data_IF_662339101805
#
_entry.id   IF_662339101805
#
_cell.length_a   1.000
_cell.length_b   1.000
_cell.length_c   1.000
_cell.angle_alpha   90.00
_cell.angle_beta   90.00
_cell.angle_gamma   90.00
#
_symmetry.space_group_name_H-M   'P 1'
#
loop_
_entity.id
_entity.type
_entity.pdbx_description
1 polymer ?
#
# COMPACT_ATOMS: atom_id res chain seq x y z
N UNK A 1 3.14 -0.72 -3.70
CA UNK A 1 2.38 -0.24 -2.93
C UNK A 1 1.11 -0.49 -2.77
N UNK A 2 -0.08 -1.25 -2.03
CA UNK A 2 -1.13 -1.76 -1.85
C UNK A 2 -1.59 -1.13 -0.52
N UNK A 3 -2.04 0.17 -0.69
CA UNK A 3 -3.28 0.53 0.83
C UNK A 3 -4.58 0.31 0.47
N UNK A 4 -5.02 0.08 1.71
CA UNK A 4 -6.91 -0.17 1.87
C UNK A 4 -7.29 0.40 2.95
N UNK A 5 -8.28 0.83 3.16
CA UNK A 5 -9.10 1.03 4.58
C UNK A 5 -9.73 0.05 4.92
N UNK A 6 -9.49 0.18 6.28
CA UNK A 6 -10.34 -0.82 6.92
C UNK A 6 -11.88 -0.84 7.26
N UNK A 7 -12.51 -2.24 7.24
CA UNK A 7 -13.48 -1.88 7.29
C UNK A 7 -14.69 -0.50 6.50
N UNK A 8 -14.05 -0.27 5.86
CA UNK A 8 -14.57 0.79 5.25
C UNK A 8 -16.02 0.18 5.01
N UNK A 9 -16.43 -0.45 4.09
CA UNK A 9 -18.17 -1.12 3.52
C UNK A 9 -18.86 -1.00 4.80
N UNK A 10 -18.00 -1.39 5.47
CA UNK A 10 -19.05 -1.42 7.23
C UNK A 10 -19.43 -0.29 7.81
N UNK A 11 -18.46 0.60 7.65
CA UNK A 11 -18.52 2.16 8.52
C UNK A 11 -19.18 2.68 7.21
N UNK A 12 -19.32 2.84 6.14
CA UNK A 12 -19.92 3.44 5.09
C UNK A 12 -21.71 3.01 4.69
N UNK A 13 -21.99 1.79 5.04
CA UNK A 13 -23.13 1.27 5.01
C UNK A 13 -24.54 1.80 5.29
N UNK A 14 -24.44 2.54 6.47
CA UNK A 14 -26.09 3.65 6.53
C UNK A 14 -25.19 5.07 6.65
N UNK A 15 -24.48 5.53 5.76
CA UNK A 15 -23.96 6.65 5.70
C UNK A 15 -24.36 7.36 4.37
N UNK A 16 -24.62 8.98 4.24
CA UNK A 16 -25.00 9.27 2.65
C UNK A 16 -24.17 8.88 1.71
N UNK A 17 -24.35 8.95 0.47
CA UNK A 17 -23.19 8.42 -0.10
C UNK A 17 -22.43 9.92 -0.52
N UNK A 18 -22.91 11.03 -0.37
CA UNK A 18 -21.83 12.09 -0.76
C UNK A 18 -21.28 12.31 1.21
N UNK A 19 -21.21 12.08 1.99
CA UNK A 19 -20.82 11.77 3.04
C UNK A 19 -19.23 10.52 2.70
N UNK A 20 -19.76 9.71 2.04
CA UNK A 20 -18.79 8.70 1.70
C UNK A 20 -17.59 9.23 0.96
N UNK A 21 -17.82 9.96 0.18
CA UNK A 21 -17.27 10.44 -1.30
C UNK A 21 -16.85 12.02 -0.53
N UNK A 22 -16.76 12.32 0.44
CA UNK A 22 -15.97 13.58 0.83
C UNK A 22 -15.16 12.91 2.23
N UNK A 23 -15.61 11.75 2.60
CA UNK A 23 -14.50 10.91 3.36
C UNK A 23 -13.10 10.51 2.50
N UNK A 24 -13.59 9.47 1.23
CA UNK A 24 -12.46 9.29 0.95
C UNK A 24 -11.50 10.45 0.37
N UNK A 25 -12.09 11.40 -0.30
CA UNK A 25 -11.49 12.59 -0.86
C UNK A 25 -10.67 13.27 0.01
N UNK A 26 -11.25 13.42 1.73
CA UNK A 26 -10.13 14.06 2.63
C UNK A 26 -9.18 13.07 2.65
N UNK A 27 -9.60 11.87 3.11
CA UNK A 27 -7.87 11.02 3.39
C UNK A 27 -7.67 10.87 2.06
N UNK A 28 -7.59 10.27 1.08
CA UNK A 28 -7.00 10.16 -0.13
C UNK A 28 -5.97 11.81 -0.26
N UNK A 29 -6.15 12.44 -0.15
CA UNK A 29 -5.71 13.69 -0.60
C UNK A 29 -4.42 13.99 0.19
N UNK A 30 -4.41 13.47 1.74
CA UNK A 30 -3.02 13.24 2.01
C UNK A 30 -2.09 12.26 2.01
N UNK A 31 -2.57 10.89 2.42
CA UNK A 31 -2.21 9.74 1.05
C UNK A 31 -1.16 10.19 0.06
N UNK A 32 -2.27 10.49 -0.90
CA UNK A 32 -1.42 10.66 -2.41
C UNK A 32 -0.49 11.82 -1.99
N UNK A 33 -0.67 12.94 -1.67
CA UNK A 33 0.49 14.17 -1.08
C UNK A 33 1.83 13.22 -1.04
N UNK A 34 1.74 12.25 0.29
CA UNK A 34 3.06 11.25 1.01
C UNK A 34 3.65 10.30 -0.16
N UNK A 35 2.36 10.30 -0.86
CA UNK A 35 2.70 9.39 -2.03
C UNK A 35 3.75 10.09 -3.17
N UNK A 36 3.61 11.20 -3.14
CA UNK A 36 4.01 11.82 -4.43
C UNK A 36 5.07 12.44 -3.91
N UNK A 37 5.46 12.92 -2.45
CA UNK A 37 6.55 13.49 -2.12
C UNK A 37 7.81 12.71 -1.95
N UNK A 38 7.11 11.14 -1.61
CA UNK A 38 8.82 10.22 -1.87
C UNK A 38 8.52 9.56 -3.10
N UNK A 39 8.15 10.13 -4.48
CA UNK A 39 8.42 10.03 -5.40
C UNK A 39 7.93 8.97 -6.20
N UNK A 40 6.30 8.26 -5.55
CA UNK A 40 5.47 7.33 -5.84
C UNK A 40 4.19 7.75 -6.64
N UNK A 41 3.57 7.03 -7.44
CA UNK A 41 2.53 7.85 -8.05
C UNK A 41 1.63 7.22 -8.20
N UNK A 42 0.02 7.32 -7.70
CA UNK A 42 -1.25 6.35 -8.16
C UNK A 42 -1.30 6.30 -9.32
N UNK A 43 -1.41 4.79 -9.22
CA UNK A 43 -1.30 3.82 -10.67
C UNK A 43 -3.19 4.07 -10.52
N UNK A 44 -3.96 3.30 -9.75
CA UNK A 44 -5.33 3.25 -9.72
C UNK A 44 -5.65 3.80 -8.49
N UNK A 45 -7.33 4.10 -8.47
CA UNK A 45 -8.15 3.55 -7.25
C UNK A 45 -8.87 2.55 -7.18
N UNK A 46 -8.80 1.96 -5.94
CA UNK A 46 -9.43 0.57 -6.25
C UNK A 46 -11.08 -0.31 -5.07
N UNK A 47 -11.58 0.83 -5.19
CA UNK A 47 -12.83 1.62 -4.38
C UNK A 47 -12.19 2.02 -3.23
N UNK A 48 -11.91 1.69 -1.96
CA UNK A 48 -11.39 2.72 -1.05
C UNK A 48 -9.92 2.30 -0.57
N UNK A 49 -9.18 1.31 -1.67
CA UNK A 49 -7.94 1.35 -1.84
C UNK A 49 -7.29 2.30 -2.65
N UNK A 50 -6.16 2.29 -2.83
CA UNK A 50 -4.78 2.53 -3.74
C UNK A 50 -3.85 1.64 -4.11
N UNK A 51 -3.74 2.00 -5.25
CA UNK A 51 -2.22 0.92 -6.17
C UNK A 51 -1.35 2.16 -6.51
N UNK A 52 -0.40 2.44 -5.35
CA UNK A 52 0.78 3.03 -5.96
C UNK A 52 2.02 2.33 -6.75
N UNK A 53 3.23 3.17 -7.45
CA UNK A 53 3.93 2.55 -8.36
C UNK A 53 5.10 3.80 -7.37
N UNK A 54 6.19 3.02 -7.20
CA UNK A 54 7.65 3.38 -6.92
C UNK A 54 8.66 2.72 -7.82
N UNK A 55 9.82 3.67 -8.52
CA UNK A 55 10.48 3.35 -9.20
C UNK A 55 10.29 3.10 -10.94
N UNK A 56 9.16 3.71 -11.45
CA UNK A 56 8.54 3.94 -12.63
C UNK A 56 7.62 4.91 -12.88
N UNK A 57 7.67 5.26 -14.32
CA UNK A 57 8.00 5.31 -15.40
C UNK A 57 9.42 5.55 -15.61
N UNK A 58 10.07 6.28 -14.21
CA UNK A 58 11.41 6.49 -14.50
C UNK A 58 11.93 5.45 -13.46
N UNK A 59 13.39 4.89 -13.43
CA UNK A 59 14.10 4.57 -12.81
C UNK A 59 14.53 4.91 -11.55
N UNK A 60 14.21 4.51 -10.29
CA UNK A 60 14.55 5.17 -9.00
C UNK A 60 15.59 3.84 -8.23
N UNK A 61 16.44 3.79 -8.33
CA UNK A 61 17.52 3.01 -7.34
C UNK A 61 16.87 2.84 -5.80
N UNK A 62 16.29 3.89 -5.42
CA UNK A 62 15.64 4.23 -3.59
C UNK A 62 14.41 3.87 -4.01
N UNK A 63 13.94 3.66 -5.08
CA UNK A 63 12.18 3.03 -5.08
C UNK A 63 11.53 3.02 -3.28
N UNK A 64 12.32 1.76 -3.49
CA UNK A 64 11.66 0.31 -2.32
C UNK A 64 12.06 1.14 -0.46
N UNK A 65 13.18 2.21 -0.54
CA UNK A 65 13.09 3.43 0.82
C UNK A 65 12.06 4.17 0.60
N UNK A 66 11.87 5.06 -0.39
CA UNK A 66 10.85 5.82 -0.51
C UNK A 66 9.32 5.24 -0.16
N UNK A 67 9.22 4.28 -0.91
CA UNK A 67 8.09 3.53 -0.93
C UNK A 67 7.59 3.20 1.00
N UNK A 68 8.75 2.81 1.76
CA UNK A 68 8.41 2.27 2.83
C UNK A 68 8.28 3.82 3.88
N UNK A 69 9.02 4.93 3.30
CA UNK A 69 8.87 6.47 4.36
C UNK A 69 7.37 6.76 3.64
N UNK A 70 7.05 6.32 2.35
CA UNK A 70 5.81 7.47 2.23
C UNK A 70 4.77 6.57 3.27
N UNK A 71 4.96 4.77 3.44
CA UNK A 71 3.77 4.34 4.42
C UNK A 71 3.54 4.70 5.61
N UNK A 72 5.13 4.70 5.92
CA UNK A 72 5.40 5.42 7.57
C UNK A 72 4.64 6.81 7.40
N UNK A 73 4.78 7.69 6.80
CA UNK A 73 4.36 8.86 7.05
C UNK A 73 3.09 9.08 6.98
N UNK A 74 2.53 8.17 6.20
CA UNK A 74 0.76 8.34 5.56
C UNK A 74 0.57 7.54 7.04
N UNK A 75 1.11 6.47 8.08
CA UNK A 75 0.74 6.10 9.32
C UNK A 75 1.13 7.32 10.42
N UNK A 76 1.76 7.24 10.49
CA UNK A 76 2.27 8.88 11.45
C UNK A 76 1.06 10.16 11.07
N UNK A 77 0.79 10.22 9.99
CA UNK A 77 -0.19 11.48 10.03
C UNK A 77 -1.75 11.08 10.70
N UNK A 78 -1.82 9.93 9.86
CA UNK A 78 -3.63 9.29 10.73
C UNK A 78 -3.16 9.40 12.49
N UNK A 79 -2.15 9.01 12.91
CA UNK A 79 -1.89 9.15 14.01
C UNK A 79 -1.79 10.38 14.87
N UNK A 80 -1.11 11.03 14.47
CA UNK A 80 -0.94 12.50 14.78
C UNK A 80 -2.33 13.48 14.56
N UNK A 81 -3.20 13.02 13.89
CA UNK A 81 -4.56 13.54 13.41
C UNK A 81 -5.58 13.27 14.29
N UNK A 82 -5.23 11.80 15.06
CA UNK A 82 -6.19 11.14 15.73
C UNK A 82 -7.59 10.60 15.13
N UNK A 83 -7.33 10.12 13.59
CA UNK A 83 -8.30 9.46 12.49
C UNK A 83 -8.82 8.50 13.29
N UNK A 84 -7.76 7.81 13.71
CA UNK A 84 -8.15 6.33 14.30
C UNK A 84 -9.04 5.89 15.37
N UNK A 85 -9.63 6.99 16.16
CA UNK A 85 -10.53 7.12 17.37
C UNK A 85 -11.73 7.96 16.90
N UNK A 86 -12.15 8.62 15.73
CA UNK A 86 -13.44 9.32 15.47
C UNK A 86 -14.50 8.60 14.70
N UNK A 87 -15.36 9.42 15.14
CA UNK A 87 -16.67 8.78 14.79
C UNK A 87 -16.85 7.90 13.15
N UNK A 88 -16.11 8.21 12.02
CA UNK A 88 -15.74 7.21 11.14
C UNK A 88 -14.41 7.20 11.48
N UNK A 89 -13.70 6.20 11.84
CA UNK A 89 -12.32 5.46 12.01
C UNK A 89 -11.67 5.58 11.00
N UNK A 90 -10.42 6.32 10.68
CA UNK A 90 -9.86 5.74 9.26
C UNK A 90 -8.23 5.22 9.90
N UNK A 91 -8.60 3.97 9.52
CA UNK A 91 -7.78 2.86 9.79
C UNK A 91 -7.23 1.98 8.51
N UNK A 92 -6.08 2.36 8.25
CA UNK A 92 -5.51 1.87 6.94
C UNK A 92 -4.54 0.46 6.86
N UNK A 93 -4.23 -0.30 6.06
CA UNK A 93 -3.26 -1.52 5.78
C UNK A 93 -2.24 -1.06 4.44
N UNK A 94 -0.99 -1.19 4.62
CA UNK A 94 -0.38 -1.25 3.84
C UNK A 94 0.32 -2.47 3.53
N UNK A 95 0.61 -2.91 2.13
CA UNK A 95 1.47 -4.10 1.65
C UNK A 95 2.37 -3.62 0.44
N UNK A 96 3.86 -3.54 1.05
CA UNK A 96 4.79 -3.15 0.14
C UNK A 96 5.62 -4.38 -0.49
N UNK A 97 6.17 -4.29 -1.53
CA UNK A 97 6.66 -5.72 -2.06
C UNK A 97 7.83 -5.16 -3.30
N UNK A 98 8.87 -4.87 -3.90
CA UNK A 98 9.61 -4.97 -4.47
C UNK A 98 9.90 -5.90 -5.78
N UNK A 99 9.97 -6.24 -7.00
CA UNK A 99 10.26 -6.74 -7.93
C UNK A 99 10.00 -6.40 -9.44
N UNK A 100 10.16 -7.39 -10.20
CA UNK A 100 10.11 -7.40 -11.69
C UNK A 100 8.31 -6.95 -11.94
N UNK A 101 8.00 -5.84 -12.44
CA UNK A 101 6.76 -5.97 -13.21
C UNK A 101 6.51 -5.05 -14.40
N UNK A 102 5.87 -5.82 -15.46
CA UNK A 102 5.56 -5.00 -16.51
C UNK A 102 4.73 -3.32 -16.43
N UNK A 103 5.35 -3.06 -16.95
CA UNK A 103 3.96 -1.45 -17.09
C UNK A 103 4.02 -0.82 -17.94
N UNK A 104 2.89 -0.46 -18.40
CA UNK A 104 2.51 -0.41 -20.00
C UNK A 104 0.75 -0.17 -19.99
N UNK A 105 0.59 0.52 -21.00
CA UNK A 105 -0.78 0.66 -21.46
C UNK A 105 -1.84 -1.05 -21.53
N UNK A 106 -2.50 -0.90 -21.22
CA UNK A 106 -3.43 -2.37 -21.28
C UNK A 106 -4.59 -1.56 -21.32
N UNK A 107 -5.11 -2.55 -22.82
CA UNK A 107 -6.57 -2.10 -22.65
C UNK A 107 -6.84 -2.44 -24.47
N UNK A 108 -8.05 -2.07 -25.34
CA UNK A 108 -8.29 -1.78 -26.36
C UNK A 108 -8.04 -0.25 -26.88
N UNK A 109 -8.14 -0.19 -28.27
CA UNK A 109 -7.96 1.14 -28.73
C UNK A 109 -8.56 1.99 -28.25
N UNK A 110 -9.81 1.80 -27.84
CA UNK A 110 -11.24 3.00 -27.37
C UNK A 110 -10.69 3.12 -25.91
N UNK A 111 -9.93 2.16 -25.35
CA UNK A 111 -9.69 2.30 -23.58
C UNK A 111 -8.35 1.85 -23.11
N UNK A 112 -7.54 2.30 -22.44
CA UNK A 112 -6.38 2.07 -22.44
C UNK A 112 -6.54 2.43 -20.92
N UNK A 113 -5.90 1.91 -20.19
CA UNK A 113 -5.10 2.24 -18.90
C UNK A 113 -3.40 1.93 -18.79
N UNK A 114 -2.62 3.21 -18.02
CA UNK A 114 -1.26 2.72 -18.30
C UNK A 114 -1.59 1.87 -16.50
N UNK A 115 -0.86 0.62 -16.31
CA UNK A 115 -0.62 -0.40 -15.36
C UNK A 115 0.56 -1.04 -15.07
N UNK A 116 0.71 -1.74 -13.98
CA UNK A 116 1.69 -2.84 -13.45
C UNK A 116 0.84 -4.06 -13.65
N UNK A 117 1.72 -5.12 -14.22
CA UNK A 117 1.22 -6.20 -14.24
C UNK A 117 2.16 -7.24 -13.92
N UNK A 118 2.02 -8.18 -12.83
CA UNK A 118 3.29 -9.41 -12.17
C UNK A 118 2.75 -9.65 -11.29
N UNK A 119 3.52 -10.50 -10.80
CA UNK A 119 3.76 -11.70 -9.41
C UNK A 119 3.48 -10.54 -8.44
N UNK A 120 4.71 -9.62 -8.80
CA UNK A 120 4.92 -8.26 -7.68
C UNK A 120 3.80 -8.02 -7.25
N UNK A 121 2.92 -7.61 -8.23
CA UNK A 121 1.69 -6.64 -7.69
C UNK A 121 0.69 -7.65 -7.38
N UNK A 122 0.57 -8.78 -7.33
CA UNK A 122 0.09 -10.45 -6.73
C UNK A 122 0.07 -9.86 -5.48
N UNK A 123 1.34 -10.08 -5.37
CA UNK A 123 2.24 -10.38 -3.69
C UNK A 123 1.88 -9.30 -2.88
N UNK A 124 2.02 -8.01 -3.52
CA UNK A 124 2.24 -6.56 -2.74
C UNK A 124 0.48 -6.46 -2.10
N UNK A 125 -0.34 -6.88 -3.12
CA UNK A 125 -2.20 -6.74 -2.42
C UNK A 125 -2.10 -8.00 -1.59
N UNK A 126 -1.10 -9.19 -1.71
CA UNK A 126 -1.62 -10.30 -0.52
C UNK A 126 -0.85 -9.78 0.84
N UNK A 127 -0.33 -9.06 0.54
CA UNK A 127 1.01 -8.72 1.75
C UNK A 127 -0.01 -7.59 2.36
N UNK A 128 -0.75 -6.74 1.82
CA UNK A 128 -1.52 -5.46 2.37
C UNK A 128 -3.28 -6.46 2.85
N UNK A 129 -3.43 -7.44 2.30
CA UNK A 129 -4.52 -8.10 3.39
C UNK A 129 -4.00 -8.86 4.46
N UNK A 130 -2.59 -9.49 4.42
CA UNK A 130 -2.35 -9.76 5.75
C UNK A 130 -2.23 -8.75 6.47
N UNK A 131 -2.15 -7.68 6.83
CA UNK A 131 -1.98 -6.37 8.05
C UNK A 131 -4.01 -7.06 8.41
N UNK A 132 -4.94 -8.00 8.22
CA UNK A 132 -6.20 -8.04 8.87
C UNK A 132 -5.90 -9.44 10.06
N UNK A 133 -4.60 -9.95 9.47
CA UNK A 133 -4.24 -10.79 10.58
C UNK A 133 -3.00 -11.37 10.96
N UNK A 134 -2.49 -10.21 11.28
CA UNK A 134 -0.85 -9.68 11.65
C UNK A 134 -1.06 -8.24 12.39
N UNK A 135 -0.28 -8.23 13.45
CA UNK A 135 -0.62 -6.93 14.10
C UNK A 135 0.42 -6.16 14.08
N UNK A 136 0.34 -5.37 12.73
CA UNK A 136 1.00 -4.60 11.71
C UNK A 136 0.41 -4.03 10.83
N UNK A 137 0.38 -2.63 10.48
CA UNK A 137 -0.66 -1.69 10.00
C UNK A 137 0.12 -1.70 8.13
N UNK A 138 1.47 -2.15 8.41
CA UNK A 138 2.80 -1.80 7.16
C UNK A 138 2.84 -3.61 6.72
N UNK A 139 2.93 -4.15 6.29
CA UNK A 139 3.52 -5.29 5.56
C UNK A 139 4.65 -5.53 4.80
N UNK A 140 5.76 -5.67 4.87
CA UNK A 140 6.59 -5.68 3.86
C UNK A 140 7.34 -6.89 3.32
N UNK A 141 7.60 -7.74 2.56
CA UNK A 141 8.24 -8.96 1.85
C UNK A 141 9.61 -8.33 2.61
N UNK A 142 10.49 -9.62 2.58
CA UNK A 142 12.22 -10.15 2.86
C UNK A 142 12.73 -9.30 2.02
N UNK A 143 12.57 -9.53 0.53
CA UNK A 143 12.94 -8.51 -0.68
C UNK A 143 13.03 -7.42 -0.54
N UNK A 144 12.01 -6.89 -0.55
CA UNK A 144 11.53 -5.14 -0.23
C UNK A 144 12.62 -4.72 1.12
N UNK A 145 12.37 -5.44 2.47
CA UNK A 145 13.37 -5.17 3.29
C UNK A 145 14.59 -5.20 3.00
N UNK A 146 15.18 -6.21 2.48
CA UNK A 146 16.43 -6.21 1.90
C UNK A 146 16.78 -4.78 0.95
N UNK A 147 15.58 -4.64 0.24
CA UNK A 147 16.13 -3.71 -0.82
C UNK A 147 16.21 -2.43 -0.21
N UNK A 148 15.22 -1.93 0.55
CA UNK A 148 14.64 -0.87 1.32
C UNK A 148 15.93 -0.38 2.69
N UNK A 149 16.15 -1.46 3.53
CA UNK A 149 16.80 -1.28 4.85
C UNK A 149 18.12 -1.48 4.85
N UNK A 150 18.43 -2.49 3.62
CA UNK A 150 19.86 -2.99 3.87
C UNK A 150 19.91 -3.50 5.46
N UNK A 151 21.30 -3.58 5.87
CA UNK A 151 22.04 -3.40 7.33
C UNK A 151 21.30 -2.89 8.23
N UNK A 152 20.75 -1.48 7.65
CA UNK A 152 19.77 -0.54 8.61
C UNK A 152 18.59 -0.60 9.11
N UNK A 153 18.01 -1.83 8.28
CA UNK A 153 16.60 -2.41 8.56
C UNK A 153 15.66 -2.41 9.96
N UNK A 154 16.25 -1.17 10.38
CA UNK A 154 15.76 -0.76 11.49
C UNK A 154 14.68 -0.45 11.61
N UNK A 155 13.94 -1.32 12.52
CA UNK A 155 12.44 -1.34 12.90
C UNK A 155 11.44 -2.39 12.10
N UNK A 156 11.61 -2.94 11.02
CA UNK A 156 11.03 -4.64 10.94
C UNK A 156 10.98 -5.43 11.73
N UNK A 157 9.53 -5.51 12.30
CA UNK A 157 9.78 -6.57 12.94
C UNK A 157 9.29 -7.99 12.10
N UNK A 158 10.21 -9.08 12.65
CA UNK A 158 9.78 -10.40 11.72
C UNK A 158 8.84 -10.64 12.13
N UNK A 159 7.50 -11.17 11.09
CA UNK A 159 6.48 -12.15 11.60
C UNK A 159 6.55 -13.53 10.72
N UNK A 160 7.66 -14.23 10.51
CA UNK A 160 7.73 -15.26 9.73
C UNK A 160 7.30 -15.69 8.39
N UNK A 161 7.83 -16.93 7.91
CA UNK A 161 7.06 -17.29 6.68
C UNK A 161 5.91 -17.16 6.34
N UNK A 162 5.36 -16.91 5.24
CA UNK A 162 3.51 -17.07 4.84
C UNK A 162 3.48 -17.48 4.10
N UNK A 163 3.08 -18.89 3.34
CA UNK A 163 2.19 -19.26 2.31
C UNK A 163 1.37 -18.02 1.54
N UNK A 164 1.89 -17.79 0.60
CA UNK A 164 0.97 -16.93 -0.18
C UNK A 164 0.55 -17.66 -1.75
N UNK A 165 -1.02 -17.36 -1.79
CA UNK A 165 -1.64 -18.27 -3.13
C UNK A 165 -0.94 -17.66 -3.95
N UNK A 166 -0.30 -18.22 -5.60
CA UNK A 166 0.21 -18.26 -6.39
C UNK A 166 1.64 -18.09 -6.39
N UNK A 167 2.68 -18.07 -5.38
CA UNK A 167 3.72 -18.57 -5.01
C UNK A 167 4.40 -19.63 -4.70
N UNK A 168 5.27 -19.98 -5.57
CA UNK A 168 6.11 -21.69 -4.76
C UNK A 168 6.83 -21.13 -3.64
N UNK A 169 6.46 -21.85 -2.29
CA UNK A 169 7.10 -21.77 -1.05
C UNK A 169 6.25 -20.43 -0.29
N UNK A 170 6.72 -20.15 0.74
CA UNK A 170 6.43 -19.49 1.70
C UNK A 170 7.12 -18.28 1.78
N UNK A 171 6.27 -17.08 1.54
CA UNK A 171 7.34 -15.40 1.35
C UNK A 171 7.79 -15.18 2.92
N UNK A 172 9.19 -14.86 3.92
CA UNK A 172 9.29 -13.94 4.84
C UNK A 172 9.08 -12.79 4.83
N UNK A 173 8.17 -12.35 5.81
CA UNK A 173 7.21 -11.24 5.84
C UNK A 173 7.42 -10.16 7.33
N UNK A 174 8.01 -8.67 7.05
CA UNK A 174 8.05 -8.07 8.38
C UNK A 174 6.87 -6.76 8.67
N UNK A 175 6.29 -6.50 9.71
CA UNK A 175 5.78 -5.96 9.94
C UNK A 175 6.28 -4.13 10.47
N UNK A 176 5.68 -3.60 10.12
CA UNK A 176 6.14 -1.90 10.60
C UNK A 176 4.90 -1.01 10.60
N UNK A 177 5.24 -0.18 12.01
CA UNK A 177 4.02 0.44 12.61
C UNK A 177 4.38 1.62 12.72
#
# INVERSE_FOLDING_TARGET
>A
MFLDIRNFTENARDRPPEAVVEFLNANFAFMIEAIDRHGGFINKFLGDGILAIFGAPLDDPAAAVHAVEAGREILAEIDERGLSDGPWPLRVGIGLHVGSAVTGNVGSPRRKEFTAIGGTVNLASRLEQLTKEYPARLIVSDSMMMAALGAAAGGARPLGPVAVKGYAGSVPIGGLD
#
